data_IF_756081118868
#
_entry.id   IF_756081118868
#
_cell.length_a   1.000
_cell.length_b   1.000
_cell.length_c   1.000
_cell.angle_alpha   90.00
_cell.angle_beta   90.00
_cell.angle_gamma   90.00
#
_symmetry.space_group_name_H-M   'P 1'
#
loop_
_entity.id
_entity.type
_entity.pdbx_description
1 polymer ?
#
# COMPACT_ATOMS: atom_id res chain seq x y z
N UNK A 1 4.01 14.41 -9.10
CA UNK A 1 3.64 14.15 -10.32
C UNK A 1 3.22 12.77 -10.65
N UNK A 2 1.95 12.23 -10.68
CA UNK A 2 1.74 10.88 -10.78
C UNK A 2 1.49 11.15 -12.49
N UNK A 3 2.04 9.33 -12.63
CA UNK A 3 2.48 9.25 -14.11
C UNK A 3 0.64 8.57 -14.69
N UNK A 4 0.42 9.43 -15.76
CA UNK A 4 -1.32 8.54 -15.95
C UNK A 4 -1.72 7.64 -16.58
N UNK A 5 -0.18 6.64 -16.96
CA UNK A 5 -0.50 5.55 -17.62
C UNK A 5 -1.23 3.79 -17.15
N UNK A 6 -0.83 4.11 -16.17
CA UNK A 6 -1.11 2.41 -14.79
C UNK A 6 -2.38 2.32 -15.08
N UNK A 7 -2.77 1.79 -16.31
CA UNK A 7 -4.04 1.14 -16.71
C UNK A 7 -4.00 -0.17 -17.36
N UNK A 8 -3.76 -0.86 -16.71
CA UNK A 8 -3.74 -2.99 -17.77
C UNK A 8 -3.37 -3.35 -16.26
N UNK A 9 -4.01 -4.46 -15.49
CA UNK A 9 -3.95 -5.74 -15.30
C UNK A 9 -4.90 -5.67 -13.51
N UNK A 10 -5.73 -6.47 -13.33
CA UNK A 10 -6.84 -6.63 -12.74
C UNK A 10 -6.42 -6.97 -11.25
N UNK A 11 -5.24 -7.45 -11.43
CA UNK A 11 -5.01 -8.27 -10.04
C UNK A 11 -4.15 -7.42 -9.26
N UNK A 12 -3.19 -7.22 -10.09
CA UNK A 12 -1.43 -6.86 -9.18
C UNK A 12 -1.57 -5.05 -8.94
N UNK A 13 -2.58 -4.18 -9.71
CA UNK A 13 -2.86 -3.12 -9.17
C UNK A 13 -3.57 -3.21 -7.88
N UNK A 14 -4.16 -3.85 -7.80
CA UNK A 14 -4.76 -3.30 -6.12
C UNK A 14 -4.09 -3.79 -4.66
N UNK A 15 -2.96 -4.96 -5.07
CA UNK A 15 -2.37 -4.90 -3.82
C UNK A 15 -1.02 -3.80 -3.86
N UNK A 16 -0.93 -3.75 -4.73
CA UNK A 16 0.21 -2.69 -4.78
C UNK A 16 -0.74 -1.16 -4.35
N UNK A 17 -1.33 -1.11 -4.38
CA UNK A 17 -2.57 0.19 -4.41
C UNK A 17 -2.67 0.58 -2.77
N UNK A 18 -2.58 -0.41 -2.27
CA UNK A 18 -3.26 -0.50 -0.63
C UNK A 18 -1.72 0.45 0.12
N UNK A 19 -0.51 0.48 -0.57
CA UNK A 19 0.48 1.39 0.16
C UNK A 19 0.91 2.35 -0.54
N UNK A 20 0.34 2.67 -1.32
CA UNK A 20 0.41 4.07 -2.43
C UNK A 20 -1.08 4.98 -1.41
N UNK A 21 -0.22 6.42 -1.04
CA UNK A 21 -0.93 6.93 -0.54
C UNK A 21 -2.61 7.65 -1.84
N UNK A 22 -3.18 7.74 -1.04
CA UNK A 22 -4.69 8.52 -1.92
C UNK A 22 -4.43 9.92 -1.58
N UNK A 23 -5.66 10.64 -1.95
CA UNK A 23 -5.62 12.27 -2.65
C UNK A 23 -5.74 12.85 -0.63
N UNK A 24 -5.81 12.00 0.06
CA UNK A 24 -6.10 12.74 1.58
C UNK A 24 -4.62 12.76 2.56
N UNK A 25 -3.93 12.02 1.44
CA UNK A 25 -2.49 11.68 1.84
C UNK A 25 -2.53 10.51 3.09
N UNK A 26 -3.37 9.67 3.06
CA UNK A 26 -3.09 8.42 3.91
C UNK A 26 -3.25 7.10 3.01
N UNK A 27 -2.65 5.98 3.25
CA UNK A 27 -2.47 4.65 3.34
C UNK A 27 -3.92 3.91 3.41
N UNK A 28 -4.46 2.71 2.33
CA UNK A 28 -5.31 1.79 2.68
C UNK A 28 -4.91 1.08 3.69
N UNK A 29 -3.47 0.38 3.64
CA UNK A 29 -2.79 -0.37 4.29
C UNK A 29 -2.91 0.10 6.27
N UNK A 30 -2.91 1.37 6.55
CA UNK A 30 -2.53 2.00 8.07
C UNK A 30 -4.33 1.87 8.11
N UNK A 31 -5.01 1.11 8.03
CA UNK A 31 -6.60 1.40 8.35
C UNK A 31 -7.06 2.94 8.41
N UNK A 32 -7.25 2.96 6.89
CA UNK A 32 -7.86 4.96 7.10
C UNK A 32 -8.95 4.82 6.90
N UNK A 33 -9.57 3.50 6.83
CA UNK A 33 -11.44 3.95 6.32
C UNK A 33 -11.78 3.67 8.13
N UNK A 34 -11.81 3.50 9.14
CA UNK A 34 -12.20 3.76 10.82
C UNK A 34 -12.02 5.01 10.95
N UNK A 35 -11.54 6.22 10.08
CA UNK A 35 -11.98 7.37 10.21
C UNK A 35 -10.77 8.11 11.28
N UNK A 36 -9.85 6.88 11.73
CA UNK A 36 -8.79 7.25 12.65
C UNK A 36 -7.31 7.67 11.90
N UNK A 37 -7.27 8.80 11.41
CA UNK A 37 -5.74 9.17 10.50
C UNK A 37 -4.57 8.23 11.82
N UNK A 38 -3.33 7.38 10.52
CA UNK A 38 -2.38 6.69 11.51
C UNK A 38 -1.22 7.74 11.82
N UNK A 39 -0.63 7.71 12.79
CA UNK A 39 0.30 8.51 12.80
C UNK A 39 1.62 7.88 11.71
N UNK A 40 1.23 7.18 11.30
CA UNK A 40 2.07 7.04 10.07
C UNK A 40 1.46 7.28 8.28
N UNK A 41 0.00 8.40 8.82
CA UNK A 41 0.22 8.83 7.41
C UNK A 41 0.26 10.65 8.21
N UNK A 42 0.30 10.77 9.18
CA UNK A 42 0.18 12.10 9.81
C UNK A 42 1.35 12.73 10.41
N UNK A 43 1.98 12.19 10.76
CA UNK A 43 3.18 12.64 11.84
C UNK A 43 4.33 12.72 10.57
N UNK A 44 5.04 14.36 10.73
CA UNK A 44 6.20 14.47 9.62
C UNK A 44 7.10 13.47 9.78
N UNK A 45 7.59 12.84 11.18
CA UNK A 45 9.01 12.06 11.02
C UNK A 45 8.42 10.37 10.51
N UNK A 46 7.11 10.44 10.78
CA UNK A 46 6.43 8.81 10.34
C UNK A 46 6.35 8.82 9.31
N UNK A 47 5.64 9.44 8.50
CA UNK A 47 4.69 9.76 7.34
C UNK A 47 5.43 8.55 6.22
N UNK A 48 6.57 8.82 6.03
CA UNK A 48 7.39 8.28 4.90
C UNK A 48 7.76 6.42 5.06
N UNK A 49 7.34 6.23 6.63
CA UNK A 49 7.60 4.93 6.96
C UNK A 49 7.01 4.14 6.56
N UNK A 50 6.93 2.74 5.47
CA UNK A 50 5.38 2.00 5.35
C UNK A 50 5.53 0.58 6.31
N UNK A 51 4.49 0.37 6.59
CA UNK A 51 3.98 -0.86 7.60
C UNK A 51 4.28 -2.02 6.95
N UNK A 52 4.36 -3.38 7.04
CA UNK A 52 4.30 -4.54 6.72
C UNK A 52 3.39 -5.18 7.85
N UNK A 53 2.55 -6.01 7.63
CA UNK A 53 1.79 -6.51 8.29
C UNK A 53 1.56 -8.55 7.59
N UNK A 54 0.96 -8.55 8.64
CA UNK A 54 0.82 -10.62 8.20
C UNK A 54 -0.66 -10.62 7.35
N UNK A 55 -1.40 -10.00 7.30
CA UNK A 55 -2.82 -10.01 6.56
C UNK A 55 -2.84 -8.80 6.19
N UNK A 56 -3.95 -9.02 4.78
CA UNK A 56 -4.41 -7.63 4.77
C UNK A 56 -6.52 -8.09 4.21
N UNK A 57 -6.64 -7.05 4.65
CA UNK A 57 -8.64 -6.63 4.52
C UNK A 57 -9.11 -6.95 2.87
N UNK A 58 -9.88 -7.69 2.23
CA UNK A 58 -9.85 -7.90 0.49
C UNK A 58 -10.07 -7.10 0.37
N UNK A 59 -11.37 -6.08 1.03
CA UNK A 59 -12.43 -5.39 0.44
C UNK A 59 -11.39 -3.89 0.68
N UNK A 60 -10.83 -3.48 1.62
CA UNK A 60 -10.39 -2.61 1.94
C UNK A 60 -9.06 -2.64 2.21
N UNK A 61 -8.17 -3.31 1.84
CA UNK A 61 -6.84 -3.08 2.25
C UNK A 61 -6.20 -2.80 3.67
N UNK A 62 -7.27 -3.03 4.50
CA UNK A 62 -5.80 -2.81 5.86
C UNK A 62 -5.23 -3.56 6.21
N UNK A 63 -3.94 -3.18 6.89
CA UNK A 63 -3.08 -4.23 7.50
C UNK A 63 -3.77 -4.78 8.73
N UNK A 64 -4.01 -6.15 8.80
CA UNK A 64 -4.20 -7.00 10.23
C UNK A 64 -3.17 -7.45 10.84
N UNK A 65 -2.99 -7.67 12.29
CA UNK A 65 -2.22 -8.45 12.70
C UNK A 65 -0.82 -7.70 13.41
N UNK A 66 0.13 -8.19 13.35
CA UNK A 66 1.53 -7.77 13.64
C UNK A 66 1.98 -7.29 12.65
N UNK A 67 2.46 -6.03 12.98
CA UNK A 67 2.89 -4.93 11.90
C UNK A 67 4.60 -5.51 12.46
N UNK A 68 5.52 -5.09 11.18
CA UNK A 68 6.71 -5.29 10.82
C UNK A 68 7.06 -6.73 10.63
N UNK A 69 6.70 -6.95 10.12
CA UNK A 69 6.58 -8.77 9.31
C UNK A 69 7.58 -8.46 8.15
N UNK A 70 8.56 -8.60 7.42
CA UNK A 70 8.76 -8.41 6.34
C UNK A 70 9.54 -9.99 6.17
N UNK A 71 8.20 -10.58 5.72
CA UNK A 71 8.25 -11.63 4.86
C UNK A 71 7.81 -12.05 4.01
N UNK A 72 6.66 -12.91 3.33
CA UNK A 72 6.19 -12.82 2.10
C UNK A 72 5.42 -11.24 2.12
N UNK A 73 5.34 -10.82 2.58
CA UNK A 73 4.64 -9.30 2.11
C UNK A 73 5.13 -8.49 1.76
N UNK A 74 6.70 -8.15 1.79
CA UNK A 74 7.95 -7.57 1.08
C UNK A 74 8.25 -8.43 -0.58
N UNK A 75 7.27 -9.33 -1.08
CA UNK A 75 7.15 -9.58 -2.50
C UNK A 75 6.03 -8.84 -3.27
N UNK A 76 5.63 -7.75 -2.40
CA UNK A 76 5.01 -6.58 -3.36
C UNK A 76 6.14 -5.42 -4.12
N UNK A 77 7.12 -5.94 -3.68
CA UNK A 77 8.45 -4.87 -4.14
C UNK A 77 8.79 -5.45 -5.51
N UNK A 78 8.30 -7.10 -5.49
CA UNK A 78 8.78 -8.07 -6.48
C UNK A 78 7.54 -7.70 -7.73
N UNK A 79 6.34 -7.57 -7.47
CA UNK A 79 5.37 -7.15 -7.87
C UNK A 79 5.61 -5.27 -8.58
N UNK A 80 5.93 -4.68 -7.56
CA UNK A 80 5.83 -3.27 -8.51
C UNK A 80 7.21 -3.48 -9.31
N UNK A 81 8.52 -4.45 -8.91
CA UNK A 81 9.04 -4.64 -10.49
C UNK A 81 8.58 -4.89 -11.81
N UNK A 82 7.82 -6.33 -11.63
CA UNK A 82 7.13 -6.58 -12.52
C UNK A 82 6.08 -5.82 -13.32
N UNK A 83 5.17 -5.03 -12.33
CA UNK A 83 4.29 -4.17 -13.13
C UNK A 83 4.84 -2.95 -14.25
N UNK A 84 6.33 -2.71 -13.69
CA UNK A 84 6.79 -1.40 -14.28
C UNK A 84 7.40 -1.76 -16.04
N UNK A 85 8.06 -3.76 -15.83
CA UNK A 85 8.27 -4.53 -16.76
C UNK A 85 7.27 -4.67 -18.14
N UNK A 86 6.34 -5.29 -17.70
CA UNK A 86 4.97 -5.23 -18.58
C UNK A 86 4.54 -4.26 -18.72
N UNK A 87 4.42 -2.89 -18.81
CA UNK A 87 3.70 -1.96 -18.85
C UNK A 87 3.66 -0.99 -20.33
N UNK A 88 4.75 -2.05 -21.31
CA UNK A 88 5.22 -1.93 -22.81
C UNK A 88 3.96 -2.19 -23.69
#
# INVERSE_FOLDING_TARGET
MACPNLVKSGFVFPLINIFVRAEQGDRAVNDSQSGKKSKFDTDANWKNLVLFYEYFHGDNGSGIDASHQTGWTGLVAKLIQQSSEYSD
#
